data_IF_199271564444
#
_entry.id   IF_199271564444
#
_cell.length_a   1.000
_cell.length_b   1.000
_cell.length_c   1.000
_cell.angle_alpha   90.00
_cell.angle_beta   90.00
_cell.angle_gamma   90.00
#
_symmetry.space_group_name_H-M   'P 1'
#
loop_
_entity.id
_entity.type
_entity.pdbx_description
1 polymer ?
#
# COMPACT_ATOMS: atom_id res chain seq x y z
N UNK A 1 1.96 -9.38 -22.60
CA UNK A 1 2.77 -9.18 -21.50
C UNK A 1 1.68 -7.82 -21.12
N UNK A 2 0.52 -8.22 -20.54
CA UNK A 2 -0.39 -7.12 -19.92
C UNK A 2 0.68 -6.48 -18.47
N UNK A 3 1.23 -5.68 -18.52
CA UNK A 3 1.78 -4.53 -17.35
C UNK A 3 0.49 -5.15 -16.11
N UNK A 4 0.58 -5.38 -15.35
CA UNK A 4 -0.28 -5.34 -13.86
C UNK A 4 0.03 -3.84 -13.15
N UNK A 5 -0.37 -2.95 -14.04
CA UNK A 5 -0.27 -1.31 -15.03
C UNK A 5 -0.98 -0.89 -13.64
N UNK A 6 -2.06 -1.27 -12.83
CA UNK A 6 -2.78 -0.60 -12.34
C UNK A 6 -3.52 -1.37 -11.09
N UNK A 7 -2.66 -1.66 -10.14
CA UNK A 7 -3.12 -1.85 -8.92
C UNK A 7 -3.96 -1.30 -7.76
N UNK A 8 -3.46 0.09 -8.61
CA UNK A 8 -3.96 1.72 -7.52
C UNK A 8 -5.16 2.40 -8.69
N UNK A 9 -6.43 2.51 -8.56
CA UNK A 9 -7.04 3.34 -9.96
C UNK A 9 -6.31 5.37 -8.99
N UNK A 10 -5.56 5.71 -9.76
CA UNK A 10 -4.52 7.02 -9.33
C UNK A 10 -5.81 7.69 -9.86
N UNK A 11 -6.30 8.87 -9.59
CA UNK A 11 -7.07 10.06 -9.66
C UNK A 11 -6.68 11.47 -9.67
N UNK A 12 -5.78 11.37 -8.74
CA UNK A 12 -5.28 12.95 -8.81
C UNK A 12 -3.71 13.29 -8.13
N UNK A 13 -3.24 14.02 -8.99
CA UNK A 13 -1.58 14.21 -8.73
C UNK A 13 -1.24 14.96 -7.53
N UNK A 14 -0.43 14.36 -6.73
CA UNK A 14 -0.25 15.73 -5.37
C UNK A 14 0.80 16.14 -6.12
N UNK A 15 2.23 15.67 -6.22
CA UNK A 15 3.73 15.93 -6.59
C UNK A 15 4.15 14.94 -7.73
N UNK A 16 5.14 15.09 -8.33
CA UNK A 16 6.21 14.52 -9.28
C UNK A 16 5.26 12.86 -9.44
N UNK A 17 5.97 11.78 -8.93
CA UNK A 17 5.82 10.94 -9.18
C UNK A 17 3.97 10.01 -7.65
N UNK A 18 4.33 10.88 -7.24
CA UNK A 18 2.85 10.65 -5.60
C UNK A 18 1.53 10.94 -6.41
N UNK A 19 1.02 10.01 -6.06
CA UNK A 19 -0.67 10.13 -6.85
C UNK A 19 -1.58 10.12 -5.42
N UNK A 20 -2.59 10.46 -5.45
CA UNK A 20 -3.65 9.70 -4.65
C UNK A 20 -4.49 8.64 -5.35
N UNK A 21 -4.60 7.93 -4.64
CA UNK A 21 -5.16 6.64 -5.34
C UNK A 21 -6.96 6.12 -4.60
N UNK A 22 -8.06 5.52 -5.15
CA UNK A 22 -8.89 4.63 -4.48
C UNK A 22 -8.59 3.22 -4.57
N UNK A 23 -8.62 2.61 -3.25
CA UNK A 23 -9.19 1.59 -3.13
C UNK A 23 -10.31 1.37 -2.35
N UNK A 24 -11.87 1.35 -2.86
CA UNK A 24 -13.43 1.66 -2.50
C UNK A 24 -13.33 2.85 -2.27
N UNK A 25 -13.85 2.76 -0.80
CA UNK A 25 -13.76 4.53 -0.11
C UNK A 25 -12.72 4.83 0.04
N UNK A 26 -11.46 4.55 0.25
CA UNK A 26 -10.40 4.27 0.91
C UNK A 26 -8.60 5.16 0.12
N UNK A 27 -8.93 6.43 0.73
CA UNK A 27 -7.69 7.47 0.14
C UNK A 27 -6.18 6.67 0.27
N UNK A 28 -5.86 6.38 -0.83
CA UNK A 28 -3.89 5.75 -0.49
C UNK A 28 -3.52 7.03 -1.07
N UNK A 29 -2.10 7.32 -0.84
CA UNK A 29 -0.90 8.18 -1.37
C UNK A 29 -0.08 7.01 -1.65
N UNK A 30 0.26 7.09 -3.52
CA UNK A 30 0.99 5.92 -4.57
C UNK A 30 2.16 6.79 -4.39
N UNK A 31 2.79 6.24 -4.40
CA UNK A 31 4.48 6.37 -6.08
C UNK A 31 4.04 5.47 -6.83
N UNK A 32 4.01 6.40 -8.10
CA UNK A 32 3.49 5.30 -9.31
C UNK A 32 4.95 4.83 -9.83
N UNK A 33 5.82 5.37 -9.80
CA UNK A 33 7.58 4.73 -10.58
C UNK A 33 7.41 3.60 -9.62
N UNK A 34 6.97 3.03 -8.56
CA UNK A 34 7.14 1.80 -7.69
C UNK A 34 5.71 0.76 -7.84
N UNK A 35 4.25 1.46 -7.74
CA UNK A 35 3.46 1.15 -7.49
C UNK A 35 3.44 0.59 -6.27
N UNK A 36 4.42 1.77 -4.91
CA UNK A 36 4.11 1.08 -3.39
C UNK A 36 3.22 2.25 -3.04
N UNK A 37 2.57 1.91 -1.87
CA UNK A 37 1.89 3.20 -1.16
C UNK A 37 2.42 3.26 -0.12
N UNK A 38 1.96 4.73 0.96
CA UNK A 38 2.19 4.85 1.74
C UNK A 38 1.51 4.76 3.06
N UNK A 39 2.12 3.37 3.39
CA UNK A 39 1.64 2.47 4.47
C UNK A 39 0.94 3.51 6.09
N UNK A 40 2.46 4.75 6.24
CA UNK A 40 2.36 5.17 7.20
C UNK A 40 1.01 6.30 7.01
N UNK A 41 0.67 6.94 6.49
CA UNK A 41 -0.28 7.92 6.06
C UNK A 41 -1.67 7.22 6.01
N UNK A 42 -1.53 6.39 5.56
CA UNK A 42 -2.85 5.14 5.32
C UNK A 42 -3.50 5.05 6.87
N UNK A 43 -2.07 4.60 7.58
CA UNK A 43 -2.63 4.24 9.12
C UNK A 43 -3.09 5.25 10.27
N UNK A 44 -2.16 6.40 10.01
CA UNK A 44 -2.43 7.46 9.97
C UNK A 44 -4.17 8.22 10.08
N UNK A 45 -4.03 8.10 8.79
CA UNK A 45 -6.03 8.26 8.68
C UNK A 45 -6.85 7.38 9.66
N UNK A 46 -5.98 6.27 9.87
CA UNK A 46 -7.00 5.64 10.12
C UNK A 46 -7.20 5.43 12.00
N UNK A 47 -6.42 6.34 12.97
CA UNK A 47 -5.88 6.74 13.88
C UNK A 47 -5.02 6.00 14.90
N UNK A 48 -3.89 4.93 13.41
CA UNK A 48 -3.04 4.27 14.17
C UNK A 48 -1.77 4.36 13.48
N UNK A 49 -0.92 3.91 13.96
CA UNK A 49 0.82 3.77 13.34
C UNK A 49 1.19 2.62 12.53
N UNK A 50 1.82 2.73 11.78
CA UNK A 50 2.28 1.54 10.70
C UNK A 50 3.61 1.06 11.79
N UNK A 51 4.21 1.74 12.69
CA UNK A 51 5.22 1.11 13.21
C UNK A 51 4.52 -0.37 14.46
N UNK A 52 3.73 -0.07 15.03
CA UNK A 52 2.58 -0.93 15.42
C UNK A 52 2.24 -2.04 15.06
N UNK A 53 1.87 -2.08 13.54
CA UNK A 53 1.79 -3.75 12.73
C UNK A 53 3.47 -4.03 12.55
N UNK A 54 4.26 -3.35 12.28
CA UNK A 54 5.92 -4.01 11.88
C UNK A 54 5.84 -4.68 13.79
N UNK A 55 5.15 -4.72 14.59
CA UNK A 55 5.93 -5.25 16.37
C UNK A 55 5.00 -7.03 15.98
N UNK A 56 3.62 -6.74 15.60
CA UNK A 56 2.93 -8.18 15.58
C UNK A 56 3.40 -9.01 14.76
N UNK A 57 3.16 -10.09 15.01
CA UNK A 57 3.42 -11.40 14.88
C UNK A 57 3.49 -11.91 13.27
N UNK A 58 1.97 -11.47 12.95
CA UNK A 58 1.25 -11.52 11.59
C UNK A 58 2.26 -10.12 10.51
N UNK A 59 2.65 -9.15 11.08
CA UNK A 59 3.22 -8.32 10.26
C UNK A 59 4.82 -9.07 10.21
N UNK A 60 5.56 -9.07 10.92
CA UNK A 60 6.73 -9.81 10.99
C UNK A 60 6.90 -11.28 10.01
N UNK A 61 5.83 -12.30 9.87
CA UNK A 61 5.89 -13.39 9.33
C UNK A 61 5.35 -13.03 8.28
N UNK A 62 4.97 -12.35 7.41
CA UNK A 62 4.19 -11.12 6.51
C UNK A 62 5.75 -10.84 5.27
N UNK A 63 6.37 -9.82 6.67
CA UNK A 63 7.81 -9.65 6.19
C UNK A 63 8.73 -10.74 5.39
N UNK A 64 9.13 -11.39 6.49
CA UNK A 64 9.54 -12.56 6.06
C UNK A 64 9.24 -13.53 4.95
N UNK A 65 7.98 -14.00 5.00
CA UNK A 65 7.54 -14.24 3.28
C UNK A 65 8.08 -14.31 2.50
N UNK A 66 8.19 -12.28 2.36
CA UNK A 66 7.91 -11.73 0.95
C UNK A 66 9.85 -11.60 0.81
N UNK A 67 10.00 -11.78 1.94
CA UNK A 67 11.74 -11.71 1.62
C UNK A 67 12.13 -12.52 1.33
N UNK A 68 12.26 -13.79 1.69
CA UNK A 68 12.30 -15.44 1.33
C UNK A 68 11.79 -15.28 -0.55
N UNK A 69 10.49 -14.60 -0.81
CA UNK A 69 10.41 -14.48 -2.22
C UNK A 69 11.09 -13.93 -2.94
N UNK A 70 11.94 -13.06 -2.57
CA UNK A 70 12.64 -11.61 -3.19
C UNK A 70 12.00 -10.71 -3.78
N UNK A 71 10.62 -10.60 -3.52
CA UNK A 71 9.82 -9.26 -3.37
C UNK A 71 10.14 -8.43 -2.75
N UNK A 72 10.83 -8.31 -1.91
CA UNK A 72 11.41 -7.07 -1.04
C UNK A 72 12.83 -7.41 -0.85
N UNK A 73 14.06 -6.04 -1.00
CA UNK A 73 15.09 -6.25 -0.42
C UNK A 73 15.61 -6.41 0.89
N UNK A 74 16.90 -6.63 1.17
CA UNK A 74 17.43 -7.22 2.09
C UNK A 74 16.40 -6.61 3.75
N UNK A 75 17.07 -7.40 4.49
CA UNK A 75 15.95 -6.72 6.02
C UNK A 75 16.27 -5.72 6.48
N UNK A 76 17.76 -5.12 6.47
CA UNK A 76 17.91 -3.90 6.76
C UNK A 76 17.05 -2.76 6.29
N UNK A 77 16.44 -2.66 5.45
CA UNK A 77 15.50 -1.93 4.75
C UNK A 77 14.41 -2.56 3.47
N UNK A 78 13.82 -3.46 4.20
CA UNK A 78 12.76 -3.50 3.10
C UNK A 78 11.46 -2.77 2.70
N UNK A 79 11.69 -1.82 3.05
CA UNK A 79 10.58 -0.75 2.49
C UNK A 79 11.64 0.29 2.68
N UNK A 80 10.65 1.70 1.57
CA UNK A 80 11.46 2.71 1.36
C UNK A 80 10.72 4.19 2.37
N UNK A 81 11.69 4.92 2.93
CA UNK A 81 11.14 5.94 3.86
C UNK A 81 11.28 7.44 3.33
N UNK A 82 10.63 7.56 3.28
CA UNK A 82 10.56 9.44 2.16
C UNK A 82 10.25 10.49 3.24
N UNK A 83 10.83 11.20 3.15
CA UNK A 83 10.82 12.19 4.31
C UNK A 83 10.78 13.55 3.09
N UNK A 84 9.84 14.63 3.01
CA UNK A 84 9.85 15.90 2.19
C UNK A 84 9.84 17.11 3.13
N UNK A 85 10.80 17.85 2.82
CA UNK A 85 10.86 19.10 2.83
C UNK A 85 10.01 20.36 3.19
N UNK A 86 8.85 20.02 1.74
CA UNK A 86 8.02 20.81 1.67
C UNK A 86 7.11 20.97 2.74
N UNK A 87 6.38 22.75 3.50
CA UNK A 87 5.46 22.82 4.06
C UNK A 87 3.88 22.24 3.32
N UNK A 88 2.92 21.95 4.17
CA UNK A 88 1.87 21.00 3.42
C UNK A 88 2.12 19.59 2.91
N UNK A 89 2.80 20.00 1.78
CA UNK A 89 2.75 18.96 0.92
C UNK A 89 3.50 17.54 1.56
N UNK A 90 4.76 18.07 2.12
CA UNK A 90 5.60 17.30 3.07
C UNK A 90 4.73 15.89 3.66
N UNK A 91 3.48 16.80 4.42
CA UNK A 91 3.11 15.94 5.28
C UNK A 91 2.22 14.97 4.44
N UNK A 92 1.97 14.90 3.84
CA UNK A 92 1.02 14.27 2.94
C UNK A 92 2.05 12.64 2.67
N UNK A 93 3.08 13.20 1.70
CA UNK A 93 4.36 12.20 0.94
C UNK A 93 5.07 11.79 1.84
N UNK A 94 5.53 11.81 2.93
CA UNK A 94 6.71 11.87 3.70
C UNK A 94 5.77 10.46 4.95
N UNK A 95 6.74 9.66 4.89
CA UNK A 95 6.14 8.11 5.57
C UNK A 95 6.97 7.09 4.78
N UNK A 96 6.66 6.03 5.24
CA UNK A 96 6.98 4.29 4.78
C UNK A 96 6.19 3.71 3.23
N UNK A 97 6.75 3.76 2.31
CA UNK A 97 6.50 3.05 1.31
C UNK A 97 6.66 1.66 1.40
N UNK A 98 5.52 0.62 1.10
CA UNK A 98 5.76 -0.68 0.97
C UNK A 98 4.89 -1.33 -0.19
N UNK A 99 5.37 -2.63 -0.80
CA UNK A 99 4.50 -2.50 -1.64
C UNK A 99 3.12 -3.05 -1.74
N UNK A 100 2.05 -3.28 -2.85
CA UNK A 100 1.03 -2.73 -2.75
C UNK A 100 0.88 -5.13 -1.82
N UNK A 101 1.51 -5.97 -2.02
CA UNK A 101 0.73 -7.09 -1.64
C UNK A 101 0.55 -7.32 -0.23
N UNK A 102 0.90 -5.74 0.60
CA UNK A 102 1.02 -5.55 1.93
C UNK A 102 -0.56 -4.68 2.22
N UNK A 103 -1.10 -4.59 1.09
CA UNK A 103 -2.89 -3.70 1.32
C UNK A 103 -3.37 -4.80 2.25
N UNK A 104 -3.72 -5.85 1.52
CA UNK A 104 -4.76 -7.06 2.15
C UNK A 104 -4.34 -7.11 4.03
N UNK A 105 -3.32 -6.94 3.95
CA UNK A 105 -2.49 -8.16 5.65
C UNK A 105 -2.86 -6.22 6.55
N UNK A 106 -2.44 -5.23 5.93
CA UNK A 106 -2.03 -3.92 6.86
C UNK A 106 -4.03 -3.37 6.75
N UNK A 107 -4.75 -3.48 5.95
CA UNK A 107 -6.01 -2.81 6.22
C UNK A 107 -7.08 -3.66 7.01
N UNK A 108 -7.03 -5.21 6.78
CA UNK A 108 -7.16 -6.33 7.77
C UNK A 108 -7.14 -5.77 9.29
N UNK A 109 -5.14 -5.48 9.69
CA UNK A 109 -5.29 -5.01 10.98
C UNK A 109 -5.78 -3.73 11.41
N UNK A 110 -5.91 -2.86 10.25
CA UNK A 110 -6.40 -1.20 10.73
C UNK A 110 -8.17 -1.72 10.90
N UNK A 111 -8.87 -2.25 10.26
CA UNK A 111 -10.44 -2.45 10.18
C UNK A 111 -10.87 -3.69 9.39
N UNK A 112 -11.90 -4.69 10.19
CA UNK A 112 -12.52 -5.77 9.06
C UNK A 112 -12.92 -5.04 8.55
N UNK A 113 -13.89 -4.38 8.45
CA UNK A 113 -14.76 -3.74 7.73
C UNK A 113 -13.68 -3.24 6.41
N UNK A 114 -12.45 -2.48 6.64
CA UNK A 114 -11.84 -1.66 5.50
C UNK A 114 -11.07 -3.59 4.69
N UNK A 115 -10.41 -4.09 5.61
CA UNK A 115 -9.76 -5.35 4.74
C UNK A 115 -11.01 -6.09 3.93
N UNK A 116 -12.04 -5.87 4.15
CA UNK A 116 -13.71 -6.65 3.58
C UNK A 116 -13.52 -5.77 2.49
N UNK A 117 -13.68 -4.79 2.20
CA UNK A 117 -13.64 -3.83 0.89
C UNK A 117 -12.28 -3.97 0.36
N UNK A 118 -11.57 -4.25 0.61
CA UNK A 118 -10.58 -4.27 -0.49
C UNK A 118 -10.17 -5.86 -0.72
N UNK A 119 -10.92 -6.71 0.05
CA UNK A 119 -11.08 -8.21 -0.66
C UNK A 119 -11.86 -8.05 -1.58
N UNK A 120 -13.28 -7.00 -1.93
CA UNK A 120 -14.11 -7.53 -2.53
C UNK A 120 -13.48 -6.96 -3.92
N UNK A 121 -12.80 -6.02 -4.16
CA UNK A 121 -11.92 -5.65 -5.06
C UNK A 121 -10.93 -6.56 -5.74
N UNK A 122 -10.57 -7.03 -5.01
CA UNK A 122 -9.19 -7.86 -5.55
C UNK A 122 -10.09 -9.16 -6.11
N UNK A 123 -11.17 -9.70 -5.35
CA UNK A 123 -11.93 -10.56 -6.02
C UNK A 123 -12.40 -9.80 -7.28
N UNK A 124 -13.08 -8.90 -7.36
CA UNK A 124 -14.00 -8.44 -8.77
C UNK A 124 -12.72 -8.56 -10.02
N UNK A 125 -11.63 -8.22 -9.60
CA UNK A 125 -10.53 -8.07 -11.02
C UNK A 125 -10.51 -9.74 -10.87
N UNK A 126 -10.25 -10.92 -10.22
CA UNK A 126 -10.25 -11.92 -10.69
C UNK A 126 -11.32 -12.39 -11.48
N UNK A 127 -12.49 -12.01 -11.25
CA UNK A 127 -13.25 -12.93 -11.93
C UNK A 127 -13.60 -11.78 -13.12
N UNK A 128 -13.25 -10.45 -13.44
CA UNK A 128 -12.91 -10.02 -14.61
C UNK A 128 -12.04 -10.72 -15.69
N UNK A 129 -11.10 -11.17 -15.51
CA UNK A 129 -9.73 -11.61 -15.79
C UNK A 129 -10.22 -12.98 -16.18
N UNK A 130 -11.14 -13.71 -15.46
CA UNK A 130 -11.14 -15.27 -15.98
C UNK A 130 -12.38 -14.70 -17.31
N UNK A 131 -13.02 -13.70 -17.51
CA UNK A 131 -14.42 -13.72 -17.85
C UNK A 131 -13.75 -13.07 -19.71
N UNK A 132 -12.30 -12.97 -19.64
CA UNK A 132 -11.67 -12.42 -21.06
C UNK A 132 -10.62 -13.24 -21.69
N UNK A 133 -10.55 -14.85 -20.81
CA UNK A 133 -9.91 -16.40 -21.36
C UNK A 133 -10.83 -16.98 -21.30
#
# INVERSE_FOLDING_TARGET
METLSDVFFCYEQIQDQYWYALYGDFKFVVDRNTNWFNATKLCRDCGRRFGDWLKIEEGKSLIMYYHKKGVISNLEKPFIEVETKTEDVGEIISGTYVPHQFILAVTMWLSPKFGNEVYKILNSRFECEKKQT
#
